data_IF_445914373123
#
_entry.id   IF_445914373123
#
_cell.length_a   1.000
_cell.length_b   1.000
_cell.length_c   1.000
_cell.angle_alpha   90.00
_cell.angle_beta   90.00
_cell.angle_gamma   90.00
#
_symmetry.space_group_name_H-M   'P 1'
#
loop_
_entity.id
_entity.type
_entity.pdbx_description
1 polymer ?
#
# COMPACT_ATOMS: atom_id res chain seq x y z
N UNK A 1 -7.53 5.00 9.59
CA UNK A 1 -8.75 4.20 8.58
C UNK A 1 -9.43 3.26 9.49
N UNK A 2 -10.69 3.35 9.17
CA UNK A 2 -11.57 2.40 9.59
C UNK A 2 -12.38 1.77 8.41
N UNK A 3 -11.62 0.33 8.27
CA UNK A 3 -12.01 0.13 7.00
C UNK A 3 -13.42 -0.41 6.65
N UNK A 4 -14.40 -0.75 8.16
CA UNK A 4 -15.73 -0.82 8.22
C UNK A 4 -16.15 0.24 7.61
N UNK A 5 -16.03 1.14 7.38
CA UNK A 5 -16.26 2.22 6.87
C UNK A 5 -15.92 2.27 4.88
N UNK A 6 -15.19 1.35 4.67
CA UNK A 6 -15.24 1.51 2.95
C UNK A 6 -16.63 0.60 2.48
N UNK A 7 -16.76 1.20 1.92
CA UNK A 7 -18.08 0.03 0.92
C UNK A 7 -18.06 -0.03 -0.58
N UNK A 8 -17.13 -0.78 -1.36
CA UNK A 8 -17.03 -1.19 -2.43
C UNK A 8 -18.53 -1.38 -3.36
N UNK A 9 -18.78 -0.44 -4.53
CA UNK A 9 -20.09 -1.03 -4.92
C UNK A 9 -19.73 -1.16 -6.49
N UNK A 10 -20.16 -2.39 -6.72
CA UNK A 10 -20.19 -2.72 -8.26
C UNK A 10 -21.35 -2.44 -9.18
N UNK A 11 -20.78 -1.93 -10.20
CA UNK A 11 -22.35 -0.89 -10.89
C UNK A 11 -22.30 -2.69 -12.16
N UNK A 12 -23.73 -3.03 -12.16
CA UNK A 12 -23.80 -3.89 -13.01
C UNK A 12 -23.06 -5.08 -14.06
N UNK A 13 -22.67 -5.40 -12.97
CA UNK A 13 -21.11 -6.34 -13.20
C UNK A 13 -21.46 -7.72 -14.17
N UNK A 14 -21.00 -7.92 -15.24
CA UNK A 14 -21.50 -8.70 -16.34
C UNK A 14 -21.16 -10.28 -16.11
N UNK A 15 -19.79 -10.65 -15.74
CA UNK A 15 -19.70 -12.08 -15.62
C UNK A 15 -19.61 -12.03 -13.76
N UNK A 16 -20.61 -13.23 -13.15
CA UNK A 16 -20.75 -13.67 -12.48
C UNK A 16 -19.01 -14.04 -11.57
N UNK A 17 -18.15 -14.68 -12.41
CA UNK A 17 -17.16 -14.87 -11.72
C UNK A 17 -15.74 -13.66 -11.41
N UNK A 18 -16.15 -12.23 -11.90
CA UNK A 18 -15.34 -11.39 -11.05
C UNK A 18 -15.74 -10.65 -10.31
N UNK A 19 -17.44 -10.72 -9.68
CA UNK A 19 -17.73 -10.78 -8.54
C UNK A 19 -17.31 -11.70 -7.53
N UNK A 20 -16.96 -13.00 -7.76
CA UNK A 20 -16.30 -13.86 -6.93
C UNK A 20 -14.81 -13.42 -6.61
N UNK A 21 -13.91 -13.21 -7.63
CA UNK A 21 -12.57 -12.55 -7.58
C UNK A 21 -12.56 -11.04 -7.16
N UNK A 22 -13.58 -10.35 -7.27
CA UNK A 22 -14.09 -8.95 -6.32
C UNK A 22 -13.75 -9.29 -4.82
N UNK A 23 -14.96 -10.54 -4.62
CA UNK A 23 -14.87 -10.67 -2.99
C UNK A 23 -13.62 -11.00 -2.53
N UNK A 24 -12.94 -11.91 -2.94
CA UNK A 24 -11.41 -12.41 -2.95
C UNK A 24 -10.68 -11.09 -2.66
N UNK A 25 -10.41 -10.04 -3.64
CA UNK A 25 -9.42 -9.32 -3.50
C UNK A 25 -9.90 -8.38 -2.44
N UNK A 26 -11.32 -7.73 -2.26
CA UNK A 26 -11.90 -7.30 -0.67
C UNK A 26 -11.18 -7.68 0.58
N UNK A 27 -11.29 -9.47 0.51
CA UNK A 27 -11.32 -10.20 1.91
C UNK A 27 -9.73 -9.93 1.58
N UNK A 28 -8.76 -9.98 0.84
CA UNK A 28 -7.46 -10.06 1.28
C UNK A 28 -6.99 -8.52 1.59
N UNK A 29 -7.57 -7.49 1.43
CA UNK A 29 -7.72 -6.10 1.63
C UNK A 29 -8.51 -5.77 3.05
N UNK A 30 -8.88 -6.69 3.47
CA UNK A 30 -9.86 -6.38 5.33
C UNK A 30 -10.95 -5.65 5.07
N UNK A 31 -11.75 -5.73 3.80
CA UNK A 31 -12.78 -4.76 3.33
C UNK A 31 -13.84 -6.02 3.19
N UNK A 32 -14.79 -5.60 3.52
CA UNK A 32 -15.99 -6.38 3.59
C UNK A 32 -17.93 -6.19 3.31
N UNK A 33 -17.56 -4.83 3.10
CA UNK A 33 -18.64 -4.49 2.66
C UNK A 33 -18.80 -4.15 1.42
N UNK A 34 -19.92 -5.38 0.47
CA UNK A 34 -19.90 -4.67 -0.89
C UNK A 34 -21.33 -4.62 -1.13
N UNK A 35 -21.65 -3.73 -2.04
CA UNK A 35 -22.92 -3.42 -2.28
C UNK A 35 -22.87 -3.44 -4.18
N UNK A 36 -24.04 -4.00 -4.92
CA UNK A 36 -24.09 -4.50 -6.59
C UNK A 36 -25.51 -3.40 -7.14
N UNK A 37 -25.01 -2.63 -8.02
CA UNK A 37 -26.72 -2.17 -8.48
C UNK A 37 -26.49 -3.24 -9.42
N UNK A 38 -27.96 -3.74 -9.22
CA UNK A 38 -28.98 -4.34 -10.40
C UNK A 38 -29.54 -5.55 -9.24
N UNK A 39 -30.20 -6.92 -10.06
CA UNK A 39 -31.04 -7.65 -9.56
C UNK A 39 -30.00 -9.08 -8.75
N UNK A 40 -30.15 -9.37 -7.50
CA UNK A 40 -29.29 -10.79 -7.25
C UNK A 40 -30.12 -11.75 -7.90
N UNK A 41 -30.97 -11.79 -8.39
CA UNK A 41 -31.39 -13.12 -9.79
C UNK A 41 -30.51 -13.10 -10.67
N UNK A 42 -30.24 -12.44 -10.79
CA UNK A 42 -29.32 -11.56 -12.38
C UNK A 42 -27.80 -12.22 -12.29
N UNK A 43 -27.52 -13.06 -10.77
CA UNK A 43 -26.32 -13.25 -10.66
C UNK A 43 -26.00 -14.50 -10.32
N UNK A 44 -25.35 -15.48 -10.97
CA UNK A 44 -25.04 -17.37 -10.63
C UNK A 44 -24.41 -17.28 -9.45
N UNK A 45 -24.62 -17.78 -8.37
CA UNK A 45 -24.04 -17.79 -7.11
C UNK A 45 -23.01 -18.79 -7.21
N UNK A 46 -23.33 -20.08 -7.79
CA UNK A 46 -22.45 -20.79 -7.83
C UNK A 46 -21.00 -20.41 -8.77
N UNK A 47 -21.17 -19.79 -10.02
CA UNK A 47 -19.83 -19.44 -10.54
C UNK A 47 -19.44 -18.44 -9.86
N UNK A 48 -20.19 -17.50 -8.96
CA UNK A 48 -19.12 -16.68 -7.88
C UNK A 48 -18.86 -17.36 -7.26
N UNK A 49 -19.10 -18.54 -6.62
CA UNK A 49 -18.39 -19.17 -5.39
C UNK A 49 -17.19 -19.72 -5.91
N UNK A 50 -17.21 -20.11 -7.44
CA UNK A 50 -16.11 -20.67 -7.43
C UNK A 50 -14.38 -19.74 -7.13
N UNK A 51 -14.84 -18.85 -7.37
CA UNK A 51 -13.78 -17.65 -7.26
C UNK A 51 -13.15 -17.21 -6.02
N UNK A 52 -15.06 -16.45 -5.39
CA UNK A 52 -14.29 -16.23 -4.48
C UNK A 52 -13.55 -16.84 -2.87
N UNK A 53 -13.67 -18.42 -3.41
CA UNK A 53 -13.47 -19.28 -2.22
C UNK A 53 -13.92 -18.99 -0.82
N UNK A 54 -13.39 -18.97 0.11
CA UNK A 54 -13.50 -18.69 1.34
C UNK A 54 -14.19 -17.02 1.74
N UNK A 55 -13.64 -16.29 0.64
CA UNK A 55 -14.42 -14.98 0.60
C UNK A 55 -15.90 -14.90 -0.02
N UNK A 56 -16.34 -16.13 0.12
CA UNK A 56 -18.02 -16.04 -0.62
C UNK A 56 -18.47 -15.59 0.09
N UNK A 57 -18.76 -15.35 1.59
CA UNK A 57 -19.39 -14.68 2.38
C UNK A 57 -19.60 -13.42 2.60
N UNK A 58 -18.56 -12.46 1.50
CA UNK A 58 -18.42 -11.14 1.19
C UNK A 58 -20.27 -11.03 0.13
N UNK A 59 -19.89 -12.10 -0.69
CA UNK A 59 -21.49 -11.42 -1.50
C UNK A 59 -22.78 -12.39 -1.17
N UNK A 60 -22.72 -13.11 -0.06
CA UNK A 60 -23.76 -13.63 0.85
C UNK A 60 -24.45 -12.46 1.66
N UNK A 61 -23.59 -11.29 1.97
CA UNK A 61 -23.79 -10.70 2.96
C UNK A 61 -23.72 -9.06 2.07
N UNK A 62 -24.08 -9.08 0.43
CA UNK A 62 -23.95 -8.15 -0.10
C UNK A 62 -25.52 -7.40 -0.46
N UNK A 63 -25.35 -6.35 -0.22
CA UNK A 63 -26.45 -5.45 -0.18
C UNK A 63 -26.88 -5.19 -2.11
N UNK A 64 -28.21 -4.71 -2.46
CA UNK A 64 -28.62 -4.67 -4.10
C UNK A 64 -29.83 -3.55 -4.07
N UNK A 65 -28.83 -2.94 -5.03
CA UNK A 65 -29.86 -1.48 -5.22
C UNK A 65 -30.19 -1.50 -6.48
N UNK A 66 -31.11 -0.10 -6.70
CA UNK A 66 -31.27 -0.14 -8.31
C UNK A 66 -30.50 1.31 -8.80
N UNK A 67 -30.30 1.92 -8.15
CA UNK A 67 -28.51 2.76 -9.29
C UNK A 67 -27.46 3.20 -8.05
N UNK A 68 -26.49 3.52 -8.41
CA UNK A 68 -25.34 4.27 -7.72
C UNK A 68 -25.69 5.00 -6.78
N UNK A 69 -27.01 6.41 -7.05
CA UNK A 69 -27.05 6.97 -5.64
C UNK A 69 -27.66 6.06 -4.52
N UNK A 70 -28.72 5.33 -4.88
CA UNK A 70 -29.69 4.66 -3.39
C UNK A 70 -28.48 3.95 -3.26
N UNK A 71 -27.42 3.07 -3.88
CA UNK A 71 -26.25 2.60 -3.02
C UNK A 71 -25.15 3.34 -1.99
N UNK A 72 -25.22 4.22 -2.32
CA UNK A 72 -24.03 5.36 -2.23
C UNK A 72 -25.05 6.41 -0.97
N UNK A 73 -26.01 6.19 -0.29
CA UNK A 73 -27.18 7.29 0.03
C UNK A 73 -26.15 7.38 1.51
N UNK A 74 -25.71 6.64 2.04
CA UNK A 74 -25.48 6.55 3.40
C UNK A 74 -23.84 6.98 3.88
N UNK A 75 -23.60 7.40 2.57
CA UNK A 75 -22.12 7.28 2.31
C UNK A 75 -21.56 8.90 2.40
N UNK A 76 -20.90 9.49 2.95
CA UNK A 76 -20.36 11.18 2.79
C UNK A 76 -19.68 11.40 1.53
N UNK A 77 -18.70 10.41 0.56
CA UNK A 77 -18.42 10.42 -0.29
C UNK A 77 -18.26 8.99 -1.21
N UNK A 78 -18.52 9.41 -2.44
CA UNK A 78 -18.61 8.47 -3.54
C UNK A 78 -17.92 8.30 -4.49
N UNK A 79 -16.78 7.64 -4.71
CA UNK A 79 -16.08 8.00 -5.65
C UNK A 79 -15.72 6.53 -6.95
N UNK A 80 -16.35 6.88 -8.12
CA UNK A 80 -16.06 6.56 -9.47
C UNK A 80 -14.83 6.31 -10.29
N UNK A 81 -14.74 4.87 -10.37
CA UNK A 81 -13.13 4.52 -11.04
C UNK A 81 -13.19 4.68 -12.45
N UNK A 82 -12.35 5.27 -12.81
CA UNK A 82 -13.00 5.57 -14.96
C UNK A 82 -11.23 5.71 -15.15
N UNK A 83 -10.72 5.56 -16.19
CA UNK A 83 -9.44 5.50 -17.27
C UNK A 83 -10.03 7.17 -18.03
N UNK A 84 -11.34 6.86 -18.20
CA UNK A 84 -11.48 7.90 -19.34
C UNK A 84 -11.20 9.31 -19.01
N UNK A 85 -10.52 10.43 -19.83
CA UNK A 85 -10.64 11.92 -19.38
C UNK A 85 -11.74 12.55 -20.52
N UNK A 86 -12.04 13.49 -20.24
CA UNK A 86 -13.34 13.71 -21.19
C UNK A 86 -13.97 15.09 -20.53
N UNK A 87 -14.19 16.13 -21.32
CA UNK A 87 -14.78 17.50 -21.15
C UNK A 87 -15.75 17.80 -20.43
N UNK A 88 -16.37 16.73 -20.25
CA UNK A 88 -17.33 16.66 -19.23
C UNK A 88 -17.69 15.29 -17.82
N UNK A 89 -16.61 14.83 -18.08
CA UNK A 89 -16.18 14.17 -16.97
C UNK A 89 -15.65 15.02 -15.82
N UNK A 90 -15.68 14.41 -14.56
CA UNK A 90 -14.58 14.91 -13.38
C UNK A 90 -13.53 15.85 -13.66
N UNK A 91 -13.04 17.23 -13.27
CA UNK A 91 -12.34 17.80 -13.73
C UNK A 91 -11.10 17.31 -13.54
N UNK A 92 -10.74 16.45 -11.95
CA UNK A 92 -9.68 16.31 -11.29
C UNK A 92 -9.85 14.64 -11.01
N UNK A 93 -9.01 14.22 -11.39
CA UNK A 93 -9.06 12.10 -11.27
C UNK A 93 -8.23 12.36 -10.42
N UNK A 94 -8.94 11.38 -9.24
CA UNK A 94 -7.53 11.18 -7.82
C UNK A 94 -6.65 10.02 -8.85
N UNK A 95 -5.73 9.70 -8.13
CA UNK A 95 -4.82 8.60 -8.15
C UNK A 95 -5.32 7.75 -6.76
N UNK A 96 -5.05 6.14 -6.82
CA UNK A 96 -5.35 5.52 -5.62
C UNK A 96 -4.74 6.09 -4.11
N UNK A 97 -3.40 6.35 -4.27
CA UNK A 97 -2.88 6.41 -2.86
C UNK A 97 -3.48 8.31 -2.14
N UNK A 98 -4.19 9.17 -3.35
CA UNK A 98 -4.81 10.42 -2.79
C UNK A 98 -6.13 10.06 -2.46
N UNK A 99 -6.22 8.91 -3.52
CA UNK A 99 -8.12 8.26 -2.68
C UNK A 99 -7.80 8.02 -0.84
N UNK A 100 -7.05 6.91 -1.22
CA UNK A 100 -6.51 6.55 0.28
C UNK A 100 -6.66 7.62 1.39
N UNK A 101 -5.60 8.60 0.97
CA UNK A 101 -5.25 9.44 2.37
C UNK A 101 -6.76 10.19 2.25
N UNK A 102 -7.59 10.64 1.15
CA UNK A 102 -8.87 11.37 1.98
C UNK A 102 -10.21 10.01 2.48
N UNK A 103 -9.96 8.86 1.93
CA UNK A 103 -10.87 7.88 2.72
C UNK A 103 -10.21 7.50 4.25
N UNK A 104 -8.68 7.85 4.42
CA UNK A 104 -8.28 8.13 5.88
C UNK A 104 -8.73 8.77 6.76
N UNK A 105 -8.47 10.06 6.07
CA UNK A 105 -9.27 11.29 6.96
C UNK A 105 -11.12 11.49 7.53
N UNK A 106 -11.34 10.68 5.94
CA UNK A 106 -13.00 10.67 6.29
C UNK A 106 -13.64 9.47 7.16
N UNK A 107 -13.25 8.41 6.45
CA UNK A 107 -13.74 7.23 7.66
C UNK A 107 -13.60 6.66 9.16
N UNK A 108 -12.27 7.90 9.88
CA UNK A 108 -11.87 7.84 10.85
C UNK A 108 -11.28 6.45 11.73
N UNK A 109 -10.94 6.33 12.94
CA UNK A 109 -10.89 5.04 13.69
C UNK A 109 -11.68 4.77 14.28
N UNK A 110 -11.30 2.86 15.03
CA UNK A 110 -12.37 2.38 15.68
C UNK A 110 -12.45 3.27 16.70
N UNK A 111 -12.10 4.03 17.74
CA UNK A 111 -12.17 5.06 18.66
C UNK A 111 -12.89 5.99 18.09
N UNK A 112 -12.70 6.34 17.19
CA UNK A 112 -13.58 7.77 16.26
C UNK A 112 -14.27 7.59 15.21
N UNK A 113 -15.13 6.90 15.00
CA UNK A 113 -15.84 6.93 14.19
C UNK A 113 -16.39 7.49 13.19
N UNK A 114 -15.92 7.10 11.48
CA UNK A 114 -16.27 8.82 11.07
C UNK A 114 -17.05 8.56 9.84
N UNK A 115 -17.19 8.94 8.49
CA UNK A 115 -18.21 8.74 7.75
C UNK A 115 -17.50 7.29 6.88
N UNK A 116 -19.25 6.70 6.02
CA UNK A 116 -18.36 5.75 4.99
C UNK A 116 -18.28 6.84 3.85
N UNK A 117 -17.47 5.69 2.86
CA UNK A 117 -16.64 6.44 1.87
C UNK A 117 -16.89 4.91 0.53
N UNK A 118 -17.96 4.86 -0.56
CA UNK A 118 -17.32 4.85 -1.20
C UNK A 118 -16.83 4.56 -2.18
N UNK A 119 -16.49 3.30 -2.81
CA UNK A 119 -15.78 3.09 -4.31
C UNK A 119 -16.56 2.38 -5.10
N UNK A 120 -16.66 2.62 -6.04
CA UNK A 120 -17.54 2.31 -7.35
C UNK A 120 -16.89 1.91 -8.77
N UNK A 121 -17.24 0.67 -8.77
CA UNK A 121 -17.01 0.16 -10.07
C UNK A 121 -17.76 -0.30 -11.43
N UNK A 122 -17.32 0.02 -12.44
CA UNK A 122 -18.33 -0.01 -13.53
C UNK A 122 -18.54 -1.22 -14.48
N UNK A 123 -19.09 -1.71 -14.70
CA UNK A 123 -19.31 -2.84 -15.72
C UNK A 123 -18.00 -3.00 -16.52
N UNK A 124 -17.30 -4.18 -17.28
CA UNK A 124 -16.86 -4.64 -17.54
C UNK A 124 -16.50 -4.43 -19.05
N UNK A 125 -17.11 -4.10 -19.71
CA UNK A 125 -17.04 -3.94 -21.03
C UNK A 125 -17.13 -2.46 -21.10
N UNK A 126 -18.28 -1.54 -20.69
CA UNK A 126 -17.92 0.08 -21.04
C UNK A 126 -17.71 0.62 -19.41
N UNK A 127 -17.23 -0.06 -18.12
CA UNK A 127 -16.68 0.84 -17.14
C UNK A 127 -18.02 1.57 -17.10
N UNK A 128 -18.10 2.96 -15.80
CA UNK A 128 -18.96 3.53 -15.33
C UNK A 128 -18.87 4.60 -16.87
N UNK A 129 -20.47 4.96 -17.82
CA UNK A 129 -21.00 5.88 -18.30
C UNK A 129 -20.64 7.34 -17.54
N UNK A 130 -20.97 7.97 -18.86
CA UNK A 130 -21.01 9.16 -17.90
C UNK A 130 -22.08 9.80 -16.96
N UNK A 131 -23.64 9.00 -17.39
CA UNK A 131 -24.36 9.36 -16.12
C UNK A 131 -24.36 9.04 -15.07
N UNK A 132 -23.63 7.76 -15.28
CA UNK A 132 -23.31 7.03 -13.58
C UNK A 132 -22.17 7.30 -12.79
N UNK A 133 -20.87 7.78 -13.30
CA UNK A 133 -19.84 9.21 -13.18
C UNK A 133 -20.09 9.94 -12.63
N UNK A 134 -21.23 10.54 -12.97
CA UNK A 134 -22.27 11.43 -12.55
C UNK A 134 -22.94 11.54 -11.41
N UNK A 135 -23.49 10.38 -10.83
CA UNK A 135 -23.87 9.96 -9.44
C UNK A 135 -22.66 9.98 -8.73
N UNK A 136 -21.21 9.77 -8.70
CA UNK A 136 -20.65 9.72 -7.74
C UNK A 136 -19.74 11.42 -7.20
N UNK A 137 -19.12 11.35 -6.37
CA UNK A 137 -19.18 12.73 -6.05
C UNK A 137 -17.77 13.27 -6.55
N UNK A 138 -16.33 12.21 -6.68
CA UNK A 138 -15.87 12.46 -7.80
C UNK A 138 -15.37 11.26 -8.15
N UNK A 139 -14.41 11.27 -8.96
CA UNK A 139 -13.61 9.95 -9.73
C UNK A 139 -12.19 9.58 -9.55
N UNK A 140 -11.65 8.46 -9.44
CA UNK A 140 -10.25 8.00 -9.66
C UNK A 140 -9.99 7.02 -10.22
N UNK A 141 -8.71 7.64 -11.14
CA UNK A 141 -8.00 6.61 -11.86
C UNK A 141 -6.91 6.37 -11.77
N UNK A 142 -6.70 4.41 -12.23
CA UNK A 142 -5.74 3.66 -11.70
C UNK A 142 -4.77 3.89 -13.09
N UNK A 143 -3.18 4.37 -12.66
CA UNK A 143 -2.70 4.56 -13.61
C UNK A 143 -2.15 3.08 -14.73
N UNK A 144 -2.48 2.95 -15.86
CA UNK A 144 -2.20 1.82 -16.64
C UNK A 144 -1.47 1.95 -17.89
N UNK A 145 -1.18 1.04 -18.44
CA UNK A 145 -0.99 1.07 -19.87
C UNK A 145 -1.54 2.29 -20.98
N UNK A 146 -0.77 2.76 -21.66
CA UNK A 146 -1.39 3.60 -22.80
C UNK A 146 -1.94 2.61 -24.13
N UNK A 147 -1.38 1.80 -24.26
CA UNK A 147 -1.59 0.99 -25.47
C UNK A 147 -2.89 -0.31 -24.81
N UNK A 148 -2.67 -1.01 -23.51
CA UNK A 148 -3.18 -1.43 -23.27
C UNK A 148 -3.87 -1.46 -21.96
N UNK A 149 -4.70 -0.40 -21.48
CA UNK A 149 -5.05 0.20 -19.92
C UNK A 149 -6.16 -0.38 -19.57
N UNK A 150 -7.28 -0.84 -20.07
CA UNK A 150 -8.41 -1.63 -19.50
C UNK A 150 -8.07 -2.45 -18.52
N UNK A 151 -8.35 -2.80 -17.21
CA UNK A 151 -8.14 -3.43 -16.16
C UNK A 151 -9.16 -4.45 -15.92
N UNK A 152 -9.32 -5.66 -15.67
CA UNK A 152 -10.19 -6.73 -15.68
C UNK A 152 -10.39 -5.75 -14.24
N UNK A 153 -12.32 -6.26 -13.90
CA UNK A 153 -13.03 -5.65 -12.69
C UNK A 153 -12.39 -5.67 -10.98
N UNK A 154 -11.82 -7.14 -11.22
CA UNK A 154 -11.58 -7.95 -9.97
C UNK A 154 -10.01 -7.38 -10.11
N UNK A 155 -9.02 -6.93 -11.02
CA UNK A 155 -8.18 -6.41 -10.74
C UNK A 155 -8.15 -4.99 -10.66
N UNK A 156 -9.02 -4.04 -10.64
CA UNK A 156 -9.01 -2.45 -10.49
C UNK A 156 -9.38 -2.70 -8.94
N UNK A 157 -10.70 -3.63 -8.62
CA UNK A 157 -10.94 -3.55 -7.17
C UNK A 157 -9.67 -4.28 -6.11
N UNK A 158 -8.87 -5.13 -6.44
CA UNK A 158 -7.47 -5.48 -5.62
C UNK A 158 -6.62 -4.32 -5.43
N UNK A 159 -6.30 -3.53 -6.44
CA UNK A 159 -5.60 -2.37 -6.77
C UNK A 159 -6.18 -1.35 -5.57
N UNK A 160 -7.05 -0.75 -5.62
CA UNK A 160 -8.24 0.49 -5.17
C UNK A 160 -8.06 -0.25 -3.44
N UNK A 161 -8.20 -1.48 -3.02
CA UNK A 161 -8.50 -2.01 -2.15
C UNK A 161 -6.99 -2.09 -1.29
N UNK A 162 -5.96 -2.47 -1.82
CA UNK A 162 -4.42 -2.49 -1.83
C UNK A 162 -4.70 -1.25 -1.21
N UNK A 163 -4.09 0.01 -2.44
CA UNK A 163 -3.85 1.16 -1.22
C UNK A 163 -4.12 1.99 0.03
N UNK A 164 -6.03 1.20 0.08
CA UNK A 164 -6.42 1.18 1.55
C UNK A 164 -6.16 0.86 2.53
N UNK A 165 -5.82 -0.59 2.18
CA UNK A 165 -5.53 -1.74 3.42
C UNK A 165 -3.69 -1.17 3.41
N UNK A 166 -3.13 -0.80 2.67
CA UNK A 166 -1.44 -0.45 2.71
C UNK A 166 -1.66 1.31 3.18
N UNK A 167 -2.52 2.41 3.50
CA UNK A 167 -2.52 3.23 4.37
C UNK A 167 -3.03 3.13 5.73
N UNK A 168 -3.93 2.03 6.12
CA UNK A 168 -4.12 1.81 6.97
C UNK A 168 -3.36 1.16 8.30
N UNK A 169 -2.22 0.05 7.31
CA UNK A 169 -1.55 -0.48 7.77
C UNK A 169 0.04 -0.05 7.49
N UNK A 170 0.56 0.62 8.83
CA UNK A 170 2.14 1.12 8.79
C UNK A 170 2.52 -0.48 8.67
N UNK A 171 3.06 -0.43 8.03
CA UNK A 171 3.93 -2.07 7.67
C UNK A 171 5.62 -1.39 8.22
N UNK A 172 5.88 -1.38 9.15
CA UNK A 172 7.00 -1.01 10.32
C UNK A 172 7.90 -2.11 9.38
N UNK A 173 9.82 -1.38 9.37
CA UNK A 173 10.44 -2.43 8.82
C UNK A 173 10.64 -3.63 10.51
N UNK A 174 10.92 -4.13 10.29
CA UNK A 174 11.17 -5.18 11.49
C UNK A 174 12.37 -4.80 12.41
N UNK A 175 13.02 -3.45 12.68
CA UNK A 175 13.93 -2.80 13.20
C UNK A 175 13.52 -1.30 12.65
N UNK A 176 14.05 -0.61 14.06
CA UNK A 176 14.28 1.04 13.71
C UNK A 176 15.59 0.95 13.36
N UNK A 177 15.70 2.30 11.77
CA UNK A 177 16.96 2.47 12.25
C UNK A 177 17.74 3.16 12.54
N UNK A 178 19.31 3.06 13.00
CA UNK A 178 19.84 3.89 14.37
C UNK A 178 20.50 5.34 13.85
N UNK A 179 20.60 5.99 15.03
CA UNK A 179 20.99 7.86 14.38
C UNK A 179 21.94 7.75 13.85
N UNK A 180 21.66 8.98 13.37
CA UNK A 180 22.89 9.50 12.37
C UNK A 180 24.25 9.74 13.54
N UNK A 181 24.08 10.03 14.59
CA UNK A 181 24.73 9.60 16.05
C UNK A 181 25.49 8.70 16.45
N UNK A 182 24.40 7.73 16.20
CA UNK A 182 25.10 6.46 16.88
C UNK A 182 26.01 5.55 15.23
N UNK A 183 25.88 6.04 14.37
CA UNK A 183 26.56 5.72 13.12
C UNK A 183 28.07 6.32 13.12
N UNK A 184 28.40 8.44 13.47
CA UNK A 184 29.15 8.47 13.97
C UNK A 184 30.29 8.08 14.84
N UNK A 185 29.06 7.02 16.13
CA UNK A 185 30.17 6.78 17.08
C UNK A 185 30.74 5.25 16.35
N UNK A 186 29.91 4.56 15.53
CA UNK A 186 30.40 3.34 14.75
C UNK A 186 31.35 3.75 14.05
N UNK A 187 31.72 5.02 13.11
CA UNK A 187 32.52 5.41 12.23
C UNK A 187 33.80 5.74 13.21
N UNK A 188 33.57 6.48 14.31
CA UNK A 188 34.87 6.05 15.35
C UNK A 188 35.31 5.09 15.67
N UNK A 189 34.45 3.71 16.36
CA UNK A 189 34.78 2.85 16.57
C UNK A 189 35.90 2.01 15.52
N UNK A 190 35.50 2.46 14.00
CA UNK A 190 36.18 1.61 13.05
C UNK A 190 37.64 2.23 12.57
N UNK A 191 37.59 3.68 12.69
CA UNK A 191 38.56 4.50 12.88
C UNK A 191 39.75 4.23 13.34
N UNK A 192 39.11 4.67 15.25
CA UNK A 192 40.64 3.95 16.39
C UNK A 192 41.19 2.41 16.26
N UNK A 193 40.26 1.71 15.33
CA UNK A 193 40.84 0.27 15.31
C UNK A 193 41.49 -0.05 14.52
N UNK A 194 41.74 0.84 13.29
CA UNK A 194 42.05 0.69 11.74
C UNK A 194 43.88 1.93 12.64
N UNK A 195 43.80 2.60 12.92
CA UNK A 195 44.64 3.28 13.69
C UNK A 195 45.37 2.52 14.07
N UNK A 196 44.82 1.16 15.09
CA UNK A 196 45.71 0.59 16.41
C UNK A 196 46.62 -0.03 14.93
N UNK A 197 45.81 -0.92 14.00
CA UNK A 197 46.59 -1.83 13.11
C UNK A 197 48.04 -1.36 12.08
N UNK A 198 47.96 0.26 12.26
CA UNK A 198 48.78 0.99 11.56
C UNK A 198 47.93 0.99 10.06
N UNK A 199 46.92 0.99 10.09
CA UNK A 199 46.50 1.31 8.56
C UNK A 199 46.75 2.53 7.76
N UNK A 200 46.29 4.10 8.47
CA UNK A 200 46.90 5.00 8.63
C UNK A 200 48.58 5.25 8.40
N UNK A 201 49.38 5.53 7.03
CA UNK A 201 50.35 6.17 7.17
C UNK A 201 50.47 7.66 7.48
N UNK A 202 50.13 8.56 6.82
CA UNK A 202 50.28 9.73 7.44
C UNK A 202 49.36 10.76 6.82
N UNK A 203 48.44 10.51 5.87
CA UNK A 203 47.26 10.74 5.76
C UNK A 203 46.00 9.69 5.34
N UNK A 204 44.22 10.20 5.23
CA UNK A 204 43.85 9.64 4.49
C UNK A 204 42.79 9.17 5.64
N UNK A 205 42.92 9.41 7.09
CA UNK A 205 42.15 8.71 8.11
C UNK A 205 40.54 9.96 7.71
N UNK A 206 40.64 11.14 7.90
CA UNK A 206 39.27 12.03 7.67
C UNK A 206 38.38 11.40 6.31
N UNK A 207 39.32 10.96 4.92
CA UNK A 207 38.62 10.31 3.80
C UNK A 207 37.94 8.94 4.05
N UNK A 208 38.46 8.49 5.18
CA UNK A 208 38.46 6.81 5.18
C UNK A 208 36.91 7.36 5.85
N UNK A 209 36.70 8.07 7.30
CA UNK A 209 35.91 8.38 8.10
C UNK A 209 34.11 9.25 6.92
N UNK A 210 34.72 9.82 6.15
CA UNK A 210 33.64 10.06 5.30
C UNK A 210 33.09 9.16 4.60
N UNK A 211 33.71 8.52 4.11
CA UNK A 211 33.74 7.09 3.41
C UNK A 211 32.80 6.70 3.88
N UNK A 212 32.86 5.98 4.96
CA UNK A 212 32.03 4.92 5.91
C UNK A 212 31.31 5.65 6.56
N UNK A 213 30.98 7.10 6.58
CA UNK A 213 29.93 7.74 6.75
C UNK A 213 29.02 8.00 5.75
N UNK A 214 29.29 7.94 4.77
CA UNK A 214 28.22 8.18 3.29
C UNK A 214 27.70 6.51 3.37
N UNK A 215 28.85 5.43 3.27
CA UNK A 215 28.15 4.28 2.70
C UNK A 215 26.91 4.02 4.41
N UNK A 216 27.30 3.67 5.56
CA UNK A 216 26.18 3.19 6.67
C UNK A 216 25.75 4.51 6.62
N UNK A 217 24.92 5.53 6.35
CA UNK A 217 23.97 6.11 6.32
C UNK A 217 23.04 6.13 5.50
N UNK A 218 23.77 5.24 3.97
CA UNK A 218 22.56 5.10 3.15
C UNK A 218 21.75 3.63 3.62
N UNK A 219 22.67 2.54 4.07
CA UNK A 219 22.38 1.58 4.62
C UNK A 219 21.04 1.08 5.40
N UNK A 220 20.75 2.54 6.23
CA UNK A 220 19.59 2.27 7.04
C UNK A 220 19.86 1.52 8.11
N UNK A 221 20.93 1.46 8.64
CA UNK A 221 21.70 -0.70 9.61
C UNK A 221 20.65 -0.59 10.87
N UNK A 222 20.26 -1.75 10.84
CA UNK A 222 19.89 -1.68 12.60
C UNK A 222 21.24 -1.77 13.98
N UNK A 223 21.00 -1.90 15.14
CA UNK A 223 21.34 -1.60 16.12
C UNK A 223 22.24 -2.97 16.27
N UNK A 224 22.16 -4.09 16.10
CA UNK A 224 22.63 -5.28 15.67
C UNK A 224 23.59 -5.58 14.78
N UNK A 225 23.36 -4.61 13.34
CA UNK A 225 24.25 -4.41 12.29
C UNK A 225 25.34 -3.78 12.33
N UNK A 226 25.25 -2.42 13.01
CA UNK A 226 26.31 -1.63 13.64
C UNK A 226 27.11 -2.38 14.66
N UNK A 227 26.82 -2.73 15.55
CA UNK A 227 27.73 -3.82 17.17
C UNK A 227 27.99 -4.51 16.10
N UNK A 228 27.74 -5.40 15.38
CA UNK A 228 28.18 -6.52 14.32
C UNK A 228 29.95 -5.80 13.48
N UNK A 229 29.31 -4.82 12.81
CA UNK A 229 30.65 -4.11 12.23
C UNK A 229 31.65 -3.43 13.54
N UNK A 230 31.15 -3.16 14.45
CA UNK A 230 32.17 -2.35 15.36
C UNK A 230 32.98 -3.82 15.75
N UNK A 231 32.34 -5.06 16.48
CA UNK A 231 33.39 -5.99 16.74
C UNK A 231 34.02 -6.51 15.46
N UNK A 232 33.79 -6.51 14.47
CA UNK A 232 34.25 -7.07 13.40
C UNK A 232 35.89 -6.51 13.32
N UNK A 233 35.59 -5.00 13.23
CA UNK A 233 37.16 -4.20 13.42
C UNK A 233 37.87 -4.29 14.33
N UNK A 234 37.48 -4.41 15.81
CA UNK A 234 37.66 -4.78 17.24
C UNK A 234 38.33 -5.86 17.07
N UNK A 235 38.26 -6.97 16.36
CA UNK A 235 38.34 -8.16 16.58
C UNK A 235 39.66 -8.31 15.79
N UNK A 236 39.85 -7.77 14.69
CA UNK A 236 40.55 -7.58 13.76
C UNK A 236 41.62 -6.63 13.71
N UNK A 237 41.88 -5.89 14.95
CA UNK A 237 42.57 -4.59 15.50
C UNK A 237 43.19 -5.99 16.83
N UNK A 238 42.33 -6.80 17.74
CA UNK A 238 43.34 -7.86 18.51
C UNK A 238 43.77 -8.62 18.17
N UNK A 239 43.29 -9.23 16.75
CA UNK A 239 44.86 -10.42 16.15
C UNK A 239 45.54 -9.79 15.80
N UNK A 240 45.67 -8.26 15.59
CA UNK A 240 46.92 -7.69 14.70
C UNK A 240 47.85 -7.58 15.74
N UNK A 241 47.75 -6.75 16.96
CA UNK A 241 48.03 -6.74 18.13
C UNK A 241 48.86 -8.20 19.37
N UNK A 242 48.30 -9.64 18.23
CA UNK A 242 48.63 -10.43 19.22
C UNK A 242 49.98 -10.70 18.04
N UNK A 243 50.22 -10.66 17.16
CA UNK A 243 51.38 -11.09 16.28
C UNK A 243 52.70 -10.52 16.25
N UNK A 244 52.18 -9.01 16.90
CA UNK A 244 53.27 -8.12 16.93
C UNK A 244 54.00 -8.44 18.42
N UNK A 245 53.14 -8.77 19.30
CA UNK A 245 53.82 -9.68 20.53
C UNK A 245 54.54 -10.83 20.61
N UNK A 246 54.60 -11.85 19.54
CA UNK A 246 55.32 -13.00 18.98
C UNK A 246 56.29 -13.10 18.39
N UNK A 247 56.67 -12.18 18.09
CA UNK A 247 58.09 -11.12 16.80
C UNK A 247 59.21 -10.42 18.31
#
# INVERSE_FOLDING_TARGET
MNLENICVILDHPDEPRNIGSACRAMANNDIKKLRIVGKKSDYDAEKISVLAIHAFYIYENAEFFNSITEAAEDCVLSFGTTRRRGKYRKGKLFLPEEFASLADEISGSKENPGGKVALVFGNERTGLTDSELSECTDAVTIPSSIEFGSLNLSHAVQIMCYHLFRKNNSFLKGYTPVSLKRLDDTVSVISENLKKIGFFKVAGQNDMEKFWKSILSRAALSEGEVQYIEKVFTKAAGLSSKKINLE
#
